data_IF_988029313002
#
_entry.id   IF_988029313002
#
_cell.length_a   1.000
_cell.length_b   1.000
_cell.length_c   1.000
_cell.angle_alpha   90.00
_cell.angle_beta   90.00
_cell.angle_gamma   90.00
#
_symmetry.space_group_name_H-M   'P 1'
#
loop_
_entity.id
_entity.type
_entity.pdbx_description
1 polymer ?
#
# COMPACT_ATOMS: atom_id res chain seq x y z
N UNK A 1 -4.94 24.81 20.10
CA UNK A 1 -5.36 23.76 19.52
C UNK A 1 -3.93 23.07 17.99
N UNK A 2 -3.55 22.17 18.63
CA UNK A 2 -2.89 21.63 17.23
C UNK A 2 -3.38 21.25 16.52
N UNK A 3 -2.91 21.84 14.73
CA UNK A 3 -3.35 21.63 13.87
C UNK A 3 -3.05 19.86 14.09
N UNK A 4 -4.88 19.26 12.97
CA UNK A 4 -4.34 18.15 12.64
C UNK A 4 -3.89 17.87 11.84
N UNK A 5 -2.87 17.44 11.62
CA UNK A 5 -1.68 16.91 10.96
C UNK A 5 -1.87 15.73 9.93
N UNK A 6 -1.87 15.80 9.01
CA UNK A 6 -1.64 14.29 7.82
C UNK A 6 -0.74 13.50 8.41
N UNK A 7 -1.47 11.89 8.05
CA UNK A 7 -0.24 10.98 9.12
C UNK A 7 -0.59 9.71 8.35
N UNK A 8 0.78 8.69 7.91
CA UNK A 8 0.68 7.57 7.98
C UNK A 8 0.91 6.45 8.94
N UNK A 9 -0.12 5.94 8.82
CA UNK A 9 0.68 4.89 10.22
C UNK A 9 0.39 3.58 10.53
N UNK A 10 0.40 2.76 11.11
CA UNK A 10 -0.01 1.12 11.62
C UNK A 10 -1.16 1.76 11.73
N UNK A 11 -2.02 0.55 11.13
CA UNK A 11 -3.42 0.41 11.57
C UNK A 11 -3.93 0.08 13.05
N UNK A 12 -5.09 0.73 13.70
CA UNK A 12 -4.71 0.61 14.91
C UNK A 12 -6.48 0.38 15.20
N UNK A 13 -7.15 -1.01 15.56
CA UNK A 13 -8.20 -1.15 16.05
C UNK A 13 -9.35 -1.32 14.79
N UNK A 14 -10.15 -1.86 15.96
CA UNK A 14 -11.34 -1.88 14.82
C UNK A 14 -12.18 -1.26 13.91
N UNK A 15 -12.44 -0.06 14.26
CA UNK A 15 -12.88 1.43 13.85
C UNK A 15 -12.00 1.20 12.49
N UNK A 16 -10.57 1.65 12.60
CA UNK A 16 -9.59 1.52 11.68
C UNK A 16 -9.97 0.25 10.45
N UNK A 17 -9.97 -0.82 10.92
CA UNK A 17 -10.33 -1.76 9.89
C UNK A 17 -11.83 -1.71 9.33
N UNK A 18 -12.83 -1.58 9.78
CA UNK A 18 -14.14 -0.86 9.16
C UNK A 18 -13.82 0.29 8.02
N UNK A 19 -12.89 1.12 8.35
CA UNK A 19 -12.44 2.47 7.23
C UNK A 19 -11.69 1.42 5.98
N UNK A 20 -10.78 0.53 6.45
CA UNK A 20 -10.41 -0.17 5.08
C UNK A 20 -11.43 -1.26 4.04
N UNK A 21 -11.93 -1.94 4.90
CA UNK A 21 -13.06 -2.46 4.36
C UNK A 21 -13.95 -1.88 3.55
N UNK A 22 -14.60 -0.24 3.69
CA UNK A 22 -15.22 0.60 2.98
C UNK A 22 -14.71 1.02 1.92
N UNK A 23 -13.25 1.30 2.36
CA UNK A 23 -12.62 1.54 0.10
C UNK A 23 -12.07 0.80 -0.26
N UNK A 24 -11.81 -0.96 0.18
CA UNK A 24 -11.99 -2.12 -0.64
C UNK A 24 -13.46 -1.90 -1.12
N UNK A 25 -14.68 -1.86 -0.63
CA UNK A 25 -15.39 -2.27 -1.03
C UNK A 25 -16.04 -1.15 -2.19
N UNK A 26 -15.54 -0.01 -1.80
CA UNK A 26 -15.39 1.55 -2.82
C UNK A 26 -14.71 1.34 -3.90
N UNK A 27 -13.82 0.38 -4.24
CA UNK A 27 -12.26 0.51 -4.44
C UNK A 27 -12.39 -0.98 -5.85
N UNK A 28 -13.27 -1.83 -5.24
CA UNK A 28 -12.80 -3.17 -6.13
C UNK A 28 -13.77 -4.11 -6.76
N UNK A 29 -14.07 -4.49 -7.34
CA UNK A 29 -15.13 -5.36 -7.31
C UNK A 29 -15.12 -6.77 -6.72
N UNK A 30 -14.42 -7.31 -6.73
CA UNK A 30 -14.12 -8.17 -5.05
C UNK A 30 -13.02 -8.24 -4.06
N UNK A 31 -13.78 -6.82 -3.19
CA UNK A 31 -13.40 -6.58 -1.99
C UNK A 31 -12.48 -7.57 -1.02
N UNK A 32 -11.54 -7.52 -0.58
CA UNK A 32 -10.94 -8.35 0.63
C UNK A 32 -11.81 -8.42 1.62
N UNK A 33 -12.48 -10.06 2.18
CA UNK A 33 -13.10 -10.20 3.05
C UNK A 33 -12.24 -9.58 4.60
N UNK A 34 -12.83 -9.15 5.59
CA UNK A 34 -12.67 -8.45 7.02
C UNK A 34 -12.18 -9.76 7.93
N UNK A 35 -12.12 -10.97 7.18
CA UNK A 35 -11.56 -12.62 8.36
C UNK A 35 -10.46 -12.45 7.24
N UNK A 36 -9.82 -11.94 6.52
CA UNK A 36 -8.58 -12.12 5.47
C UNK A 36 -7.64 -11.35 6.54
N UNK A 37 -8.25 -9.68 6.86
CA UNK A 37 -7.26 -8.84 7.57
C UNK A 37 -7.87 -9.30 8.50
N UNK A 38 -8.19 -9.85 9.38
CA UNK A 38 -8.08 -10.44 10.84
C UNK A 38 -6.98 -11.31 11.35
N UNK A 39 -7.07 -12.16 10.20
CA UNK A 39 -6.09 -13.08 10.09
C UNK A 39 -4.71 -12.84 9.96
N UNK A 40 -4.43 -11.80 8.99
CA UNK A 40 -3.08 -11.48 8.79
C UNK A 40 -2.62 -10.11 9.68
N UNK A 41 -3.61 -9.58 10.46
CA UNK A 41 -3.26 -8.90 11.51
C UNK A 41 -2.28 -9.54 13.02
N UNK A 42 -2.80 -10.97 12.74
CA UNK A 42 -2.39 -11.92 14.13
C UNK A 42 -0.84 -12.30 13.78
N UNK A 43 -0.36 -12.09 12.50
CA UNK A 43 1.39 -11.81 11.96
C UNK A 43 1.80 -10.59 12.42
N UNK A 44 1.95 -9.97 13.27
CA UNK A 44 2.22 -8.28 12.59
C UNK A 44 3.79 -8.29 12.94
N UNK A 45 4.51 -9.29 12.88
CA UNK A 45 6.03 -9.65 12.39
C UNK A 45 6.00 -9.69 10.60
N UNK A 46 5.05 -9.86 10.29
CA UNK A 46 4.96 -10.21 8.38
C UNK A 46 4.07 -9.15 7.66
N UNK A 47 3.24 -8.89 8.72
CA UNK A 47 1.53 -8.07 7.61
C UNK A 47 2.08 -6.65 8.13
N UNK A 48 2.07 -5.94 6.62
CA UNK A 48 2.29 -4.32 6.82
C UNK A 48 0.61 -4.12 6.46
N UNK A 49 -0.13 -2.98 7.20
CA UNK A 49 -0.74 -2.51 6.88
C UNK A 49 -1.08 -1.19 7.82
N UNK A 50 -1.20 -0.19 6.56
CA UNK A 50 -0.68 1.53 6.89
C UNK A 50 -1.95 1.99 6.69
N UNK A 51 -2.11 2.92 6.98
CA UNK A 51 -3.44 3.89 7.13
C UNK A 51 -2.90 5.74 6.54
N UNK A 52 -3.66 5.93 5.76
CA UNK A 52 -4.03 7.85 5.66
C UNK A 52 -4.84 7.94 6.44
N UNK A 53 -4.47 8.99 7.59
CA UNK A 53 -5.08 9.60 8.25
C UNK A 53 -5.35 11.49 7.82
N UNK A 54 -6.48 12.02 7.34
CA UNK A 54 -6.49 13.41 7.16
C UNK A 54 -6.97 13.94 8.12
N UNK A 55 -6.75 14.93 7.97
CA UNK A 55 -7.90 15.87 9.05
C UNK A 55 -9.85 16.06 8.77
N UNK A 56 -9.87 15.81 9.78
CA UNK A 56 -11.83 15.62 9.94
C UNK A 56 -11.76 14.28 9.18
N UNK A 57 -11.03 13.32 8.57
CA UNK A 57 -11.49 12.12 8.49
C UNK A 57 -10.71 11.20 9.06
N UNK A 58 -10.83 9.66 9.43
CA UNK A 58 -10.61 8.98 10.29
C UNK A 58 -9.55 8.30 9.26
N UNK A 59 -9.71 7.48 8.19
CA UNK A 59 -8.79 7.06 7.42
C UNK A 59 -9.39 7.49 5.70
N UNK A 60 -8.23 7.88 5.34
CA UNK A 60 -8.95 8.31 3.67
C UNK A 60 -7.97 6.75 2.52
N UNK A 61 -7.04 6.39 3.12
CA UNK A 61 -6.47 5.32 2.44
C UNK A 61 -5.66 4.49 3.37
N UNK A 62 -4.98 3.87 2.59
CA UNK A 62 -4.19 2.37 3.09
C UNK A 62 -3.57 1.34 2.00
N UNK A 63 -2.49 1.40 2.33
CA UNK A 63 -1.75 -0.07 1.71
C UNK A 63 -1.59 -1.01 2.81
N UNK A 64 -1.50 -2.07 2.00
CA UNK A 64 -1.37 -3.34 2.73
C UNK A 64 -0.35 -4.11 2.25
N UNK A 65 0.36 -5.04 2.31
CA UNK A 65 1.26 -6.01 2.01
C UNK A 65 2.00 -6.97 2.66
N UNK A 66 3.13 -7.25 2.56
CA UNK A 66 4.06 -8.27 3.43
C UNK A 66 5.54 -8.14 3.70
N UNK A 67 6.13 -8.15 5.00
CA UNK A 67 7.37 -8.80 4.89
C UNK A 67 8.00 -9.68 4.25
N UNK A 68 9.13 -9.75 3.27
CA UNK A 68 9.13 -11.22 2.90
C UNK A 68 11.04 -11.05 2.29
N UNK A 69 11.63 -11.65 2.86
CA UNK A 69 12.86 -12.04 2.61
C UNK A 69 13.90 -10.69 2.22
N UNK A 70 13.28 -9.61 3.51
CA UNK A 70 14.13 -8.30 3.46
C UNK A 70 13.32 -7.49 2.21
N UNK A 71 12.46 -7.55 1.51
CA UNK A 71 11.61 -6.88 0.84
C UNK A 71 9.99 -6.67 1.18
N UNK A 72 9.54 -5.49 0.79
CA UNK A 72 8.43 -5.44 1.07
C UNK A 72 7.74 -5.35 -0.38
N UNK A 73 6.46 -6.74 0.00
CA UNK A 73 5.49 -6.90 -0.96
C UNK A 73 3.99 -6.16 -0.98
N UNK A 74 3.77 -5.35 -1.86
CA UNK A 74 2.84 -4.81 -1.74
C UNK A 74 1.60 -5.11 -2.19
N UNK A 75 0.43 -5.65 -1.64
CA UNK A 75 -0.90 -6.23 -1.98
C UNK A 75 -1.36 -4.73 -2.51
N UNK A 76 -1.85 -4.10 -1.74
CA UNK A 76 -3.04 -3.14 -2.16
C UNK A 76 -2.61 -1.85 -1.28
N UNK A 77 -2.81 -0.78 -2.44
CA UNK A 77 -2.88 0.88 -2.46
C UNK A 77 -4.05 1.37 -2.68
N UNK A 78 -4.63 2.01 -2.27
CA UNK A 78 -6.07 2.48 -2.61
C UNK A 78 -6.61 3.96 -1.36
N UNK A 79 -7.13 4.52 -2.30
CA UNK A 79 -7.55 5.96 -1.48
C UNK A 79 -8.81 5.92 -1.70
N UNK A 80 -9.70 6.47 -1.13
CA UNK A 80 -11.53 6.56 -0.95
C UNK A 80 -11.08 7.84 -1.81
N UNK A 81 -12.66 7.33 -2.57
CA UNK A 81 -12.95 7.86 -3.94
C UNK A 81 -13.51 9.34 -3.60
N UNK A 82 -14.39 9.33 -2.45
CA UNK A 82 -14.17 10.96 -2.20
C UNK A 82 -12.51 12.03 -2.22
N UNK A 83 -11.42 11.25 -1.74
CA UNK A 83 -10.27 11.88 -1.91
C UNK A 83 -9.29 11.85 -2.70
N UNK A 84 -9.86 10.52 -4.18
CA UNK A 84 -8.56 10.91 -4.97
C UNK A 84 -8.86 12.12 -5.98
N UNK A 85 -7.66 12.10 -6.76
CA UNK A 85 -7.39 13.25 -7.61
C UNK A 85 -6.75 14.20 -7.02
N UNK A 86 -5.91 14.25 -5.52
CA UNK A 86 -5.55 15.20 -4.88
C UNK A 86 -4.12 14.79 -4.15
N UNK A 87 -3.56 14.02 -5.04
CA UNK A 87 -2.12 13.50 -4.62
C UNK A 87 -1.93 12.62 -3.44
N UNK A 88 -2.92 12.20 -2.93
CA UNK A 88 -3.25 11.52 -1.43
C UNK A 88 -2.66 9.91 -1.76
N UNK A 89 -2.56 9.82 -2.91
CA UNK A 89 -2.02 8.01 -3.36
C UNK A 89 -0.48 7.87 -3.22
N UNK A 90 0.00 9.27 -3.82
CA UNK A 90 1.10 9.73 -3.67
C UNK A 90 2.25 9.66 -2.98
N UNK A 91 1.02 10.91 -1.81
CA UNK A 91 1.36 10.62 -0.03
C UNK A 91 1.51 9.46 0.47
N UNK A 92 0.58 8.60 0.17
CA UNK A 92 0.60 7.05 1.40
C UNK A 92 1.92 6.59 0.53
N UNK A 93 1.93 6.42 -0.47
CA UNK A 93 2.99 5.85 -1.16
C UNK A 93 4.48 6.32 -0.65
N UNK A 94 4.80 7.56 -0.90
CA UNK A 94 6.04 7.90 -0.38
C UNK A 94 6.34 8.10 1.07
N UNK A 95 5.34 7.61 1.91
CA UNK A 95 5.49 8.00 3.60
C UNK A 95 5.64 6.44 3.65
N UNK A 96 4.86 5.44 3.27
CA UNK A 96 5.13 3.90 2.82
C UNK A 96 6.69 3.63 2.57
N UNK A 97 7.13 4.38 1.61
CA UNK A 97 8.63 4.00 1.08
C UNK A 97 9.95 4.07 2.09
N UNK A 98 9.38 5.38 2.76
CA UNK A 98 10.03 6.17 4.03
C UNK A 98 10.25 5.44 4.90
N UNK A 99 8.83 5.14 5.72
CA UNK A 99 8.55 3.73 6.60
C UNK A 99 9.96 2.66 6.62
N UNK A 100 9.64 1.82 5.19
CA UNK A 100 10.18 0.91 4.79
C UNK A 100 11.61 0.93 4.60
N UNK A 101 12.09 1.71 4.34
CA UNK A 101 13.73 2.20 4.55
C UNK A 101 14.40 2.43 5.64
N UNK A 102 13.47 2.54 6.72
CA UNK A 102 13.93 3.24 8.54
C UNK A 102 13.96 1.74 8.90
N UNK A 103 13.26 0.89 8.09
CA UNK A 103 12.62 -0.14 8.73
C UNK A 103 13.71 -1.39 8.46
N UNK A 104 14.84 -1.32 6.90
CA UNK A 104 15.75 -1.94 6.89
C UNK A 104 15.10 -3.00 5.70
N UNK A 105 14.40 -2.57 5.14
CA UNK A 105 13.75 -3.54 3.67
C UNK A 105 14.92 -2.65 2.70
N UNK A 106 15.10 -3.45 1.87
CA UNK A 106 15.97 -3.30 0.66
C UNK A 106 15.18 -3.29 -0.28
N UNK A 107 14.01 -3.48 -0.82
CA UNK A 107 13.04 -3.24 -2.07
C UNK A 107 11.44 -3.13 -1.65
N UNK A 108 10.73 -2.41 -2.55
CA UNK A 108 9.48 -2.79 -2.48
C UNK A 108 8.90 -2.93 -3.90
N UNK A 109 8.15 -4.15 -4.16
CA UNK A 109 7.90 -5.16 -5.22
C UNK A 109 6.21 -5.16 -4.94
N UNK A 110 5.79 -5.03 -6.59
CA UNK A 110 4.31 -5.21 -6.45
C UNK A 110 3.70 -5.87 -7.70
N UNK A 111 2.72 -6.09 -8.12
CA UNK A 111 2.13 -6.46 -9.26
C UNK A 111 1.20 -5.31 -9.85
N UNK A 112 0.74 -5.09 -10.84
CA UNK A 112 -0.26 -4.14 -11.66
C UNK A 112 -0.43 -4.68 -12.69
N UNK A 113 -2.35 -4.42 -12.85
CA UNK A 113 -2.84 -5.06 -14.31
C UNK A 113 -1.65 -4.09 -15.21
N UNK A 114 -1.95 -4.57 -16.49
CA UNK A 114 -1.45 -3.75 -17.87
C UNK A 114 -1.89 -3.06 -18.05
N UNK A 115 -3.71 -2.83 -18.05
CA UNK A 115 -4.46 -2.07 -18.41
C UNK A 115 -4.40 -0.98 -17.19
N UNK A 116 -4.09 -0.92 -15.97
CA UNK A 116 -4.20 0.11 -14.87
C UNK A 116 -3.19 1.25 -15.24
N UNK A 117 -3.27 2.39 -16.29
CA UNK A 117 -2.43 3.40 -16.62
C UNK A 117 -2.29 4.41 -15.66
N UNK A 118 -3.42 4.58 -14.63
CA UNK A 118 -2.90 5.32 -13.43
C UNK A 118 -2.28 4.81 -12.38
N UNK A 119 -2.54 3.26 -12.38
CA UNK A 119 -1.64 3.00 -10.86
C UNK A 119 -0.14 2.40 -11.65
N UNK A 120 0.01 2.49 -12.95
CA UNK A 120 1.37 2.42 -13.64
C UNK A 120 2.21 3.83 -13.67
N UNK A 121 1.38 5.29 -14.22
CA UNK A 121 1.72 6.09 -13.75
C UNK A 121 2.42 6.81 -12.53
N UNK A 122 1.62 6.21 -11.40
CA UNK A 122 1.92 6.91 -9.92
C UNK A 122 3.42 5.60 -9.66
N UNK A 123 3.11 4.73 -9.99
CA UNK A 123 4.58 3.61 -9.40
C UNK A 123 5.88 4.13 -10.46
N UNK A 124 5.73 4.60 -11.55
CA UNK A 124 6.85 5.03 -12.32
C UNK A 124 7.36 6.36 -11.76
N UNK A 125 6.21 7.02 -11.55
CA UNK A 125 6.68 8.51 -11.37
C UNK A 125 7.28 8.37 -9.66
N UNK A 126 7.09 7.50 -8.90
CA UNK A 126 7.66 7.22 -7.75
C UNK A 126 9.12 6.42 -7.76
N UNK A 127 9.88 6.27 -8.96
CA UNK A 127 10.78 5.84 -9.08
C UNK A 127 10.60 4.20 -9.45
N UNK A 128 9.30 3.57 -9.12
CA UNK A 128 9.77 2.27 -9.95
C UNK A 128 9.89 1.81 -10.94
N UNK A 129 10.59 0.38 -11.32
CA UNK A 129 11.05 -0.09 -12.60
C UNK A 129 10.15 -1.41 -12.95
N UNK A 130 9.81 -1.83 -14.13
CA UNK A 130 9.25 -3.15 -14.27
C UNK A 130 10.67 -4.14 -14.82
N UNK A 131 10.35 -4.89 -13.75
CA UNK A 131 11.19 -6.16 -14.00
C UNK A 131 11.30 -7.24 -14.43
N UNK A 132 9.78 -7.54 -14.62
CA UNK A 132 8.84 -8.68 -15.54
C UNK A 132 7.72 -8.79 -15.22
N UNK A 133 6.90 -9.51 -16.34
CA UNK A 133 5.54 -10.02 -16.70
C UNK A 133 5.04 -10.99 -16.26
N UNK A 134 4.04 -11.17 -15.40
CA UNK A 134 3.38 -12.50 -15.18
C UNK A 134 1.94 -12.61 -15.76
N UNK A 135 2.33 -13.75 -17.16
CA UNK A 135 1.42 -13.75 -18.14
C UNK A 135 -0.10 -13.99 -17.34
N UNK A 136 -1.48 -14.34 -17.58
CA UNK A 136 -2.52 -14.40 -17.51
C UNK A 136 -2.90 -14.50 -16.28
N UNK A 137 -2.25 -13.48 -15.41
CA UNK A 137 -2.23 -13.58 -13.92
C UNK A 137 -3.29 -13.25 -13.18
N UNK A 138 -3.95 -12.26 -13.60
CA UNK A 138 -5.02 -11.52 -13.31
C UNK A 138 -6.47 -12.57 -13.95
N UNK A 139 -7.83 -12.99 -13.09
CA UNK A 139 -8.69 -13.12 -13.61
C UNK A 139 -9.69 -12.48 -13.21
N UNK A 140 -11.23 -12.26 -14.70
CA UNK A 140 -11.70 -11.24 -14.61
C UNK A 140 -11.92 -10.19 -14.43
N UNK A 141 -11.42 -9.44 -15.54
CA UNK A 141 -10.82 -10.20 -17.01
C UNK A 141 -9.18 -10.54 -16.41
N UNK A 142 -9.66 -11.84 -17.88
CA UNK A 142 -7.79 -12.09 -17.89
C UNK A 142 -6.96 -11.20 -18.30
N UNK A 143 -5.46 -10.78 -17.51
CA UNK A 143 -4.87 -9.86 -18.13
C UNK A 143 -3.62 -10.16 -17.67
N UNK A 144 -3.04 -9.81 -18.11
CA UNK A 144 -1.32 -9.92 -17.66
C UNK A 144 -1.14 -8.73 -16.30
N UNK A 145 -0.24 -8.80 -15.60
CA UNK A 145 0.51 -8.57 -14.59
C UNK A 145 2.12 -7.77 -14.95
N UNK A 146 2.30 -6.28 -14.82
CA UNK A 146 3.52 -5.95 -15.09
C UNK A 146 3.92 -6.61 -13.24
N UNK A 147 5.07 -6.66 -13.22
CA UNK A 147 5.69 -6.74 -12.07
C UNK A 147 6.87 -5.06 -11.55
N UNK A 148 6.51 -4.68 -11.01
CA UNK A 148 7.12 -3.37 -10.71
C UNK A 148 8.13 -3.51 -9.42
N UNK A 149 9.24 -2.71 -9.24
CA UNK A 149 10.25 -2.65 -8.17
C UNK A 149 11.10 -1.71 -7.67
N UNK A 150 11.00 -1.23 -6.86
CA UNK A 150 11.79 0.18 -6.15
C UNK A 150 12.67 -0.18 -5.25
N UNK A 151 14.25 -0.57 -5.66
CA UNK A 151 15.27 -0.27 -4.63
C UNK A 151 15.06 0.69 -3.61
N UNK A 152 14.78 0.25 -2.13
CA UNK A 152 15.00 1.53 -1.30
C UNK A 152 16.57 2.02 -0.44
N UNK A 153 16.82 3.13 -0.28
CA UNK A 153 17.89 3.93 -0.27
C UNK A 153 18.43 2.76 0.93
N UNK A 154 19.95 2.38 1.67
CA UNK A 154 20.06 1.75 2.39
C UNK A 154 20.16 2.92 3.46
N UNK A 155 19.77 2.47 4.67
CA UNK A 155 19.63 3.49 5.90
C UNK A 155 19.80 2.04 6.85
N UNK A 156 21.41 2.71 7.16
CA UNK A 156 22.10 1.72 8.12
C UNK A 156 21.23 1.94 9.55
N UNK A 157 20.83 1.10 10.04
CA UNK A 157 20.69 1.06 11.68
C UNK A 157 21.68 1.96 12.12
N UNK A 158 21.84 2.94 12.62
CA UNK A 158 22.55 3.38 13.52
C UNK A 158 21.82 2.82 14.91
N UNK A 159 22.33 2.21 15.43
CA UNK A 159 22.13 1.38 16.77
C UNK A 159 23.61 1.19 17.29
N UNK A 160 23.57 1.83 18.35
CA UNK A 160 24.94 1.20 19.65
C UNK A 160 24.42 -0.14 19.71
#
# INVERSE_FOLDING_TARGET
MTPETVRVEALEGAGDLDAVLAIEAASFAHPTPRAFYERELLRPDVTVLRVLRLPGCAVAGFVSGWRAAGDLEISTLAVHPDWRGRGWGRRLLDDTLAWASREGLQRMLLDVRRSNDAALALYRGAGFVQTGERRRYYSDPVEDAVVLERRLPFSPKIGA
#
